data_IF_092832488278
#
_entry.id   IF_092832488278
#
_cell.length_a   1.000
_cell.length_b   1.000
_cell.length_c   1.000
_cell.angle_alpha   90.00
_cell.angle_beta   90.00
_cell.angle_gamma   90.00
#
_symmetry.space_group_name_H-M   'P 1'
#
loop_
_entity.id
_entity.type
_entity.pdbx_description
1 polymer ?
#
# COMPACT_ATOMS: atom_id res chain seq x y z
N UNK A 1 -15.85 -5.18 -21.91
CA UNK A 1 -14.72 -5.56 -21.02
C UNK A 1 -15.13 -6.75 -19.79
N UNK A 2 -15.14 -7.73 -19.68
CA UNK A 2 -15.16 -8.60 -18.64
C UNK A 2 -14.14 -9.19 -17.51
N UNK A 3 -14.44 -9.03 -16.72
CA UNK A 3 -13.47 -9.32 -15.26
C UNK A 3 -14.23 -10.43 -14.71
N UNK A 4 -13.90 -11.72 -14.35
CA UNK A 4 -14.28 -12.71 -13.26
C UNK A 4 -13.30 -13.19 -12.63
N UNK A 5 -13.56 -13.44 -11.14
CA UNK A 5 -12.46 -14.02 -10.09
C UNK A 5 -13.08 -14.68 -8.96
N UNK A 6 -12.61 -15.70 -8.77
CA UNK A 6 -13.00 -16.22 -7.03
C UNK A 6 -12.06 -15.81 -5.84
N UNK A 7 -12.39 -15.25 -5.29
CA UNK A 7 -11.57 -14.79 -3.60
C UNK A 7 -11.23 -15.70 -3.07
N UNK A 8 -9.72 -16.03 -2.76
CA UNK A 8 -9.22 -16.72 -2.17
C UNK A 8 -8.47 -16.35 -0.55
N UNK A 9 -8.26 -15.30 -0.73
CA UNK A 9 -8.07 -14.42 0.60
C UNK A 9 -8.38 -13.54 0.80
N UNK A 10 -9.93 -13.08 1.46
CA UNK A 10 -10.09 -12.35 1.73
C UNK A 10 -9.44 -11.34 2.78
N UNK A 11 -9.11 -11.74 3.55
CA UNK A 11 -8.31 -10.73 4.89
C UNK A 11 -7.03 -10.20 3.89
N UNK A 12 -6.37 -10.74 2.97
CA UNK A 12 -5.49 -10.18 2.58
C UNK A 12 -6.09 -8.40 1.67
N UNK A 13 -7.15 -8.94 1.06
CA UNK A 13 -7.56 -7.65 0.71
C UNK A 13 -8.22 -6.60 1.50
N UNK A 14 -8.96 -7.06 2.83
CA UNK A 14 -9.54 -6.17 3.77
C UNK A 14 -7.85 -5.72 4.22
N UNK A 15 -6.91 -6.08 4.63
CA UNK A 15 -5.63 -5.44 5.26
C UNK A 15 -5.15 -4.38 4.14
N UNK A 16 -4.99 -4.60 2.65
CA UNK A 16 -5.23 -3.67 1.86
C UNK A 16 -5.88 -2.81 1.95
N UNK A 17 -6.88 -3.27 1.85
CA UNK A 17 -8.03 -1.75 2.05
C UNK A 17 -8.29 -0.64 3.34
N UNK A 18 -8.06 -1.45 4.51
CA UNK A 18 -7.50 -0.92 5.87
C UNK A 18 -6.42 -0.17 5.89
N UNK A 19 -5.21 -0.40 4.79
CA UNK A 19 -4.32 0.35 5.28
C UNK A 19 -4.42 1.57 4.21
N UNK A 20 -4.56 1.52 3.06
CA UNK A 20 -5.27 2.36 1.96
C UNK A 20 -6.23 3.64 2.61
N UNK A 21 -7.37 3.15 3.41
CA UNK A 21 -8.18 4.16 4.26
C UNK A 21 -7.69 5.03 4.84
N UNK A 22 -6.52 5.05 5.33
CA UNK A 22 -5.52 5.74 5.92
C UNK A 22 -4.75 7.25 4.97
N UNK A 23 -4.42 6.14 4.02
CA UNK A 23 -3.74 7.28 3.24
C UNK A 23 -5.10 8.08 2.05
N UNK A 24 -6.26 7.60 2.11
CA UNK A 24 -7.27 8.57 1.66
C UNK A 24 -8.62 7.71 1.04
N UNK A 25 -9.65 8.40 1.09
CA UNK A 25 -10.73 8.02 0.64
C UNK A 25 -10.91 6.83 -0.69
N UNK A 26 -10.31 6.88 -1.69
CA UNK A 26 -10.39 6.60 -2.87
C UNK A 26 -9.12 5.76 -3.26
N UNK A 27 -9.13 5.00 -4.53
CA UNK A 27 -8.07 4.18 -4.26
C UNK A 27 -9.05 3.86 -5.99
N UNK A 28 -7.33 3.56 -7.47
CA UNK A 28 -7.38 3.01 -8.45
C UNK A 28 -7.06 1.31 -8.36
N UNK A 29 -7.86 0.83 -9.11
CA UNK A 29 -7.14 -0.74 -9.01
C UNK A 29 -7.17 -1.20 -10.16
N UNK A 30 -5.40 -1.19 -10.62
CA UNK A 30 -5.51 -1.39 -11.76
C UNK A 30 -5.17 -2.94 -12.38
N UNK A 31 -5.55 -3.94 -13.38
CA UNK A 31 -5.57 -5.04 -13.06
C UNK A 31 -5.71 -5.49 -14.73
N UNK A 32 -4.20 -6.64 -14.57
CA UNK A 32 -3.78 -7.06 -16.28
C UNK A 32 -3.73 -8.67 -15.83
N UNK A 33 -3.87 -9.61 -16.73
CA UNK A 33 -3.44 -10.98 -16.62
C UNK A 33 -2.39 -11.32 -15.75
N UNK A 34 -1.37 -10.40 -15.23
CA UNK A 34 -0.35 -10.54 -14.73
C UNK A 34 -0.02 -10.32 -13.38
N UNK A 35 -0.88 -9.27 -13.54
CA UNK A 35 -0.61 -7.79 -12.17
C UNK A 35 -1.61 -7.29 -11.52
N UNK A 36 -1.92 -7.63 -10.57
CA UNK A 36 -3.38 -6.22 -9.74
C UNK A 36 -2.00 -5.36 -9.39
N UNK A 37 -2.29 -4.09 -9.29
CA UNK A 37 -2.07 -2.83 -8.36
C UNK A 37 -2.91 -1.71 -8.07
N UNK A 38 -2.77 -1.79 -6.81
CA UNK A 38 -4.00 -0.52 -5.83
C UNK A 38 -3.20 0.87 -5.83
N UNK A 39 -3.55 1.35 -6.32
CA UNK A 39 -2.60 2.72 -6.98
C UNK A 39 -3.63 4.07 -5.76
N UNK A 40 -3.22 4.76 -4.69
CA UNK A 40 -3.16 5.80 -4.05
C UNK A 40 -2.62 7.13 -4.86
N UNK A 41 -3.21 7.25 -5.87
CA UNK A 41 -2.56 8.97 -6.88
C UNK A 41 -3.14 10.18 -6.00
N UNK A 42 -2.20 10.47 -6.14
CA UNK A 42 -2.87 12.73 -6.41
C UNK A 42 -3.16 13.40 -7.29
N UNK A 43 -4.29 13.31 -7.41
CA UNK A 43 -4.35 14.64 -8.49
C UNK A 43 -4.33 16.13 -8.27
N UNK A 44 -4.98 16.26 -6.96
CA UNK A 44 -5.24 18.00 -6.56
C UNK A 44 -4.82 18.10 -5.06
N UNK A 45 -4.88 16.76 -3.95
CA UNK A 45 -4.76 16.56 -2.66
C UNK A 45 -2.84 16.84 -2.35
N UNK A 46 -3.06 17.25 -1.13
CA UNK A 46 -1.91 16.88 -0.08
C UNK A 46 -1.70 15.62 0.33
N UNK A 47 -1.01 14.42 0.35
CA UNK A 47 -1.33 13.10 1.16
C UNK A 47 -0.17 12.45 1.02
N UNK A 48 -0.08 11.34 1.32
CA UNK A 48 0.96 9.90 0.42
C UNK A 48 0.39 9.63 -0.93
N UNK A 49 1.06 9.22 -2.05
CA UNK A 49 0.76 8.68 -3.17
C UNK A 49 1.74 6.80 -3.00
N UNK A 50 1.04 5.67 -2.78
CA UNK A 50 1.13 4.43 -2.72
C UNK A 50 1.03 3.68 -4.27
N UNK A 51 1.58 2.32 -4.26
CA UNK A 51 1.91 1.70 -5.11
C UNK A 51 1.97 0.22 -4.20
N UNK A 52 0.20 -0.51 -4.27
CA UNK A 52 0.66 -1.95 -4.10
C UNK A 52 0.82 -2.55 -5.18
N UNK A 53 1.95 -3.26 -5.41
CA UNK A 53 2.03 -4.13 -6.43
C UNK A 53 1.98 -5.78 -6.13
N UNK A 54 1.04 -6.69 -7.03
CA UNK A 54 0.88 -8.23 -6.27
C UNK A 54 0.17 -8.74 -7.51
N UNK A 55 0.63 -10.38 -7.73
CA UNK A 55 0.22 -11.17 -8.28
C UNK A 55 -1.10 -11.31 -8.47
N UNK A 56 -2.01 -11.62 -9.56
CA UNK A 56 -3.43 -11.78 -9.03
C UNK A 56 -3.51 -13.05 -8.42
N UNK A 57 -2.79 -13.99 -8.50
CA UNK A 57 -2.90 -15.84 -7.56
C UNK A 57 -2.89 -15.33 -6.21
N UNK A 58 -1.91 -14.00 -5.50
CA UNK A 58 -2.24 -13.68 -4.31
C UNK A 58 -3.45 -13.33 -3.51
N UNK A 59 -4.59 -13.07 -4.22
CA UNK A 59 -5.70 -12.72 -3.82
C UNK A 59 -6.79 -13.11 -4.52
N UNK A 60 -6.94 -14.03 -5.65
CA UNK A 60 -7.92 -14.46 -6.63
C UNK A 60 -7.35 -16.05 -7.13
N UNK A 61 -8.51 -16.67 -7.95
CA UNK A 61 -8.43 -18.08 -8.53
C UNK A 61 -9.58 -18.10 -9.23
N UNK A 62 -9.07 -18.85 -10.58
CA UNK A 62 -10.40 -18.64 -11.32
C UNK A 62 -10.24 -17.43 -12.25
N UNK A 63 -9.17 -16.61 -12.00
CA UNK A 63 -8.81 -14.99 -12.45
C UNK A 63 -8.89 -14.95 -14.21
N UNK A 64 -9.84 -14.12 -14.53
CA UNK A 64 -10.00 -14.01 -15.73
C UNK A 64 -10.56 -12.45 -16.06
N UNK A 65 -9.71 -11.75 -16.94
CA UNK A 65 -9.67 -10.94 -17.39
C UNK A 65 -9.46 -10.54 -19.50
N UNK A 66 -10.84 -9.72 -19.88
CA UNK A 66 -11.11 -9.48 -21.27
C UNK A 66 -11.19 -8.21 -21.20
N UNK A 67 -10.48 -7.53 -22.37
CA UNK A 67 -10.50 -6.30 -22.62
C UNK A 67 -9.62 -5.80 -23.76
N UNK A 68 -10.68 -4.74 -24.63
CA UNK A 68 -9.72 -4.60 -25.78
C UNK A 68 -8.54 -3.34 -25.55
N UNK A 69 -8.67 -3.11 -24.28
CA UNK A 69 -7.14 -2.44 -23.79
C UNK A 69 -6.20 -3.08 -23.14
N UNK A 70 -5.43 -4.38 -24.27
CA UNK A 70 -4.44 -4.92 -24.09
C UNK A 70 -4.86 -6.01 -22.58
N UNK A 71 -5.80 -6.09 -22.74
CA UNK A 71 -6.44 -7.23 -21.20
C UNK A 71 -6.21 -6.48 -20.21
N UNK A 72 -6.52 -5.06 -20.28
CA UNK A 72 -6.00 -4.43 -18.78
C UNK A 72 -7.70 -3.72 -18.45
N UNK A 73 -7.79 -3.15 -17.17
CA UNK A 73 -8.93 -2.87 -16.78
C UNK A 73 -8.53 -1.95 -15.30
N UNK A 74 -9.06 -0.44 -15.49
CA UNK A 74 -8.47 0.04 -14.58
C UNK A 74 -9.52 0.72 -13.57
N UNK A 75 -9.65 0.58 -12.68
CA UNK A 75 -11.42 0.73 -11.88
C UNK A 75 -11.01 2.36 -10.40
N UNK A 76 -12.22 2.81 -10.20
CA UNK A 76 -11.76 3.73 -9.28
C UNK A 76 -12.76 3.90 -8.63
N UNK A 77 -12.53 3.84 -7.30
CA UNK A 77 -13.45 3.67 -6.29
C UNK A 77 -13.03 3.70 -4.93
N UNK A 78 -14.49 4.12 -4.03
CA UNK A 78 -14.05 4.04 -2.43
C UNK A 78 -13.57 3.19 -1.73
N UNK A 79 -12.63 3.95 -1.16
CA UNK A 79 -11.66 2.36 -0.06
C UNK A 79 -12.75 2.15 0.86
N UNK A 80 -13.95 2.73 1.67
CA UNK A 80 -14.70 2.49 2.56
C UNK A 80 -15.38 1.06 2.08
N UNK A 81 -16.14 1.23 1.12
CA UNK A 81 -16.80 0.40 0.36
C UNK A 81 -15.83 -0.86 0.11
N UNK A 82 -14.58 -1.09 -0.66
CA UNK A 82 -13.59 -2.06 -0.76
C UNK A 82 -13.70 -2.81 1.10
N UNK A 83 -13.54 -1.93 1.92
CA UNK A 83 -13.02 -2.39 3.39
C UNK A 83 -14.52 -2.66 3.94
N UNK A 84 -15.76 -2.51 3.80
CA UNK A 84 -16.81 -2.95 4.31
C UNK A 84 -17.45 -4.41 3.49
N UNK A 85 -17.11 -4.14 2.17
CA UNK A 85 -17.53 -5.71 1.25
C UNK A 85 -16.43 -6.94 1.95
N UNK A 86 -14.79 -6.19 1.64
CA UNK A 86 -13.84 -7.08 2.18
C UNK A 86 -13.87 -8.32 3.93
N UNK A 87 -14.24 -7.03 4.65
CA UNK A 87 -14.52 -7.77 6.04
C UNK A 87 -16.04 -8.61 6.06
N UNK A 88 -17.26 -8.29 5.42
CA UNK A 88 -18.16 -9.68 4.98
C UNK A 88 -17.49 -10.50 4.41
N UNK A 89 -16.47 -10.76 3.64
CA UNK A 89 -16.16 -11.71 2.16
C UNK A 89 -14.93 -12.72 3.56
N UNK A 90 -14.56 -11.92 4.87
CA UNK A 90 -14.21 -12.96 5.49
C UNK A 90 -15.23 -13.96 6.06
N UNK A 91 -16.18 -13.74 6.28
CA UNK A 91 -17.22 -14.96 7.06
C UNK A 91 -17.71 -15.88 5.66
N UNK A 92 -17.42 -15.26 4.69
CA UNK A 92 -17.62 -16.13 3.25
C UNK A 92 -16.88 -17.56 2.96
N UNK A 93 -17.52 -18.44 2.51
CA UNK A 93 -16.83 -19.72 1.93
C UNK A 93 -16.59 -19.71 0.60
N UNK A 94 -17.49 -19.01 -0.32
CA UNK A 94 -17.24 -18.80 -1.15
C UNK A 94 -16.94 -17.41 -1.70
N UNK A 95 -16.46 -16.84 -2.51
CA UNK A 95 -16.89 -15.83 -2.99
C UNK A 95 -16.34 -15.73 -4.49
N UNK A 96 -17.68 -14.88 -5.78
CA UNK A 96 -17.67 -14.97 -6.82
C UNK A 96 -17.91 -13.33 -7.08
N UNK A 97 -16.46 -12.51 -8.13
CA UNK A 97 -16.70 -11.47 -8.13
C UNK A 97 -16.73 -11.32 -9.78
N UNK A 98 -17.13 -10.40 -10.00
CA UNK A 98 -17.77 -9.94 -11.71
C UNK A 98 -17.98 -8.68 -11.98
N UNK A 99 -17.30 -8.36 -13.07
CA UNK A 99 -17.82 -6.74 -13.48
C UNK A 99 -18.64 -7.20 -14.19
N UNK A 100 -19.87 -6.01 -13.40
CA UNK A 100 -21.06 -5.85 -14.30
C UNK A 100 -21.28 -4.16 -14.70
N UNK A 101 -22.47 -4.42 -15.47
CA UNK A 101 -22.83 -2.68 -16.05
C UNK A 101 -24.35 -2.81 -15.88
N UNK A 102 -25.38 -2.04 -15.24
CA UNK A 102 -26.35 -1.35 -14.44
C UNK A 102 -26.28 0.28 -15.09
N UNK A 103 -27.39 -0.05 -15.89
CA UNK A 103 -27.63 1.66 -16.44
C UNK A 103 -26.80 2.37 -16.68
N UNK A 104 -25.62 2.04 -17.45
CA UNK A 104 -24.56 2.90 -17.53
C UNK A 104 -23.43 2.91 -16.71
N UNK A 105 -23.45 2.35 -15.48
CA UNK A 105 -22.77 2.57 -14.53
C UNK A 105 -22.08 1.22 -14.16
N UNK A 106 -20.47 0.95 -14.21
CA UNK A 106 -19.93 0.04 -13.93
C UNK A 106 -19.67 -0.75 -12.38
N UNK A 107 -20.76 -1.33 -11.88
CA UNK A 107 -20.02 -2.15 -10.60
C UNK A 107 -19.31 -3.44 -10.62
N UNK A 108 -18.23 -3.66 -9.41
CA UNK A 108 -18.40 -5.15 -9.05
C UNK A 108 -19.60 -6.07 -8.32
N UNK A 109 -19.92 -6.52 -8.46
CA UNK A 109 -20.88 -7.64 -7.99
C UNK A 109 -19.71 -8.81 -6.97
N UNK A 110 -20.21 -8.88 -6.13
CA UNK A 110 -19.31 -9.81 -4.96
C UNK A 110 -21.03 -10.73 -4.51
N UNK A 111 -20.41 -11.64 -4.99
CA UNK A 111 -21.62 -12.87 -4.84
C UNK A 111 -20.93 -13.73 -3.78
N UNK A 112 -21.47 -13.76 -2.86
CA UNK A 112 -20.91 -14.85 -1.17
C UNK A 112 -21.55 -15.34 -1.04
N UNK A 113 -20.84 -16.68 -0.57
CA UNK A 113 -21.70 -17.94 0.46
C UNK A 113 -21.52 -17.82 1.70
N UNK A 114 -22.21 -17.59 2.65
CA UNK A 114 -22.46 -17.22 4.50
C UNK A 114 -22.59 -18.42 4.75
N UNK A 115 -22.36 -19.08 5.92
CA UNK A 115 -22.81 -19.95 6.58
C UNK A 115 -23.35 -19.49 7.72
N UNK A 116 -24.36 -19.74 8.37
CA UNK A 116 -24.98 -19.22 9.49
C UNK A 116 -24.73 -20.29 10.96
N UNK A 117 -24.61 -19.72 11.83
CA UNK A 117 -24.35 -20.56 13.42
C UNK A 117 -25.14 -22.12 13.35
N UNK A 118 -26.42 -22.22 12.44
CA UNK A 118 -26.98 -23.49 12.49
C UNK A 118 -26.60 -24.34 10.76
N UNK A 119 -25.41 -23.84 10.80
CA UNK A 119 -24.82 -24.81 9.17
C UNK A 119 -25.30 -24.45 8.16
N UNK A 120 -26.42 -23.81 7.93
CA UNK A 120 -27.64 -22.97 6.43
C UNK A 120 -26.48 -22.34 6.00
N UNK A 121 -26.76 -22.80 4.27
CA UNK A 121 -25.94 -21.59 3.41
C UNK A 121 -26.92 -20.91 3.29
N UNK A 122 -26.21 -19.16 3.40
CA UNK A 122 -27.32 -18.00 2.60
C UNK A 122 -26.22 -17.42 1.96
N UNK A 123 -27.08 -17.15 0.91
CA UNK A 123 -26.48 -16.50 -0.23
C UNK A 123 -26.68 -14.64 0.29
N UNK A 124 -25.18 -14.19 0.31
CA UNK A 124 -25.24 -12.19 0.22
C UNK A 124 -24.32 -11.99 -0.98
N UNK A 125 -25.05 -10.62 -1.67
CA UNK A 125 -24.68 -10.17 -2.49
C UNK A 125 -24.17 -8.74 -2.54
N UNK A 126 -23.11 -7.94 -2.41
CA UNK A 126 -22.59 -6.88 -2.90
C UNK A 126 -22.32 -6.18 -3.58
N UNK A 127 -22.33 -5.05 -4.01
CA UNK A 127 -22.44 -4.55 -5.02
C UNK A 127 -21.38 -3.16 -4.15
N UNK A 128 -20.18 -2.92 -5.59
CA UNK A 128 -19.06 -1.69 -4.85
C UNK A 128 -19.08 -1.63 -6.42
N UNK A 129 -19.72 -0.10 -6.13
CA UNK A 129 -19.71 1.08 -7.56
C UNK A 129 -18.41 1.10 -7.79
N UNK A 130 -17.88 1.03 -8.91
CA UNK A 130 -16.54 1.63 -9.51
C UNK A 130 -16.81 2.39 -10.51
N UNK A 131 -15.69 3.35 -10.95
CA UNK A 131 -15.33 4.19 -12.52
C UNK A 131 -14.62 3.40 -13.30
N UNK A 132 -14.70 3.68 -14.79
CA UNK A 132 -13.70 3.18 -15.54
C UNK A 132 -12.67 4.05 -15.82
N UNK A 133 -11.33 3.91 -15.66
CA UNK A 133 -10.43 5.21 -16.07
C UNK A 133 -9.77 4.92 -17.67
N UNK A 134 -9.64 5.38 -18.02
CA UNK A 134 -9.22 5.27 -19.79
C UNK A 134 -8.04 5.31 -19.69
N UNK A 135 -7.57 4.65 -21.00
CA UNK A 135 -5.76 4.46 -20.88
C UNK A 135 -5.65 5.63 -21.11
N UNK A 136 -5.89 6.47 -21.38
CA UNK A 136 -5.35 7.83 -22.23
C UNK A 136 -5.22 8.69 -20.51
N UNK A 137 -6.09 8.84 -19.46
CA UNK A 137 -5.88 8.96 -18.21
C UNK A 137 -4.46 8.48 -17.33
N UNK A 138 -4.62 6.78 -17.74
CA UNK A 138 -3.78 6.14 -17.01
C UNK A 138 -2.44 6.27 -17.13
N UNK A 139 -1.83 7.01 -18.70
CA UNK A 139 -0.40 7.57 -19.07
C UNK A 139 0.38 7.67 -17.82
N UNK A 140 -0.63 9.05 -17.28
CA UNK A 140 -0.11 10.18 -16.06
C UNK A 140 -0.23 9.41 -14.95
N UNK A 141 -0.93 8.50 -14.71
CA UNK A 141 -1.32 7.88 -13.32
C UNK A 141 -0.04 6.53 -13.75
N UNK A 142 1.33 7.35 -13.06
CA UNK A 142 2.77 6.48 -12.92
C UNK A 142 3.07 6.32 -11.76
N UNK A 143 4.01 5.40 -11.18
CA UNK A 143 4.74 5.45 -9.93
C UNK A 143 5.99 6.46 -10.43
N UNK A 144 5.84 7.61 -9.59
CA UNK A 144 6.56 8.47 -9.79
C UNK A 144 8.67 7.78 -9.98
N UNK A 145 9.31 7.95 -10.33
CA UNK A 145 10.79 7.63 -10.78
C UNK A 145 11.46 8.35 -9.92
N UNK A 146 12.40 7.51 -8.61
CA UNK A 146 12.80 8.13 -7.82
C UNK A 146 13.81 8.68 -8.56
N UNK A 147 14.16 10.37 -7.86
CA UNK A 147 15.00 11.11 -8.58
C UNK A 147 16.38 10.38 -7.41
N UNK A 148 17.32 10.37 -8.91
CA UNK A 148 18.97 10.16 -8.65
C UNK A 148 19.02 8.69 -7.70
N UNK A 149 20.20 9.06 -7.30
CA UNK A 149 20.79 7.63 -5.91
C UNK A 149 20.49 8.24 -4.22
N UNK A 150 19.57 8.05 -4.16
CA UNK A 150 19.50 8.18 -2.34
C UNK A 150 21.08 7.81 -1.81
N UNK A 151 20.76 9.20 -1.07
CA UNK A 151 22.10 9.54 0.00
C UNK A 151 21.96 8.51 0.88
N UNK A 152 20.72 7.65 1.30
CA UNK A 152 20.85 6.67 2.88
C UNK A 152 19.73 5.62 2.43
N UNK A 153 19.97 4.47 2.59
CA UNK A 153 19.05 3.33 2.89
C UNK A 153 18.78 2.49 4.19
N UNK A 154 17.61 2.78 5.05
CA UNK A 154 17.54 2.19 6.42
C UNK A 154 16.51 1.24 6.61
N UNK A 155 16.99 -0.02 6.98
CA UNK A 155 15.30 -0.55 7.33
C UNK A 155 14.94 0.02 8.72
N UNK A 156 13.71 0.22 8.77
CA UNK A 156 13.10 0.83 9.89
C UNK A 156 12.83 0.09 10.63
N UNK A 157 12.71 0.53 12.02
CA UNK A 157 12.13 -0.17 13.24
C UNK A 157 10.74 -0.63 13.08
N UNK A 158 10.63 -1.39 13.46
CA UNK A 158 9.01 -2.18 13.81
C UNK A 158 8.04 -0.69 13.65
N UNK A 159 7.16 -0.20 12.87
CA UNK A 159 6.71 -0.05 12.96
C UNK A 159 5.38 0.54 13.48
N UNK A 160 4.95 -0.51 14.12
CA UNK A 160 4.21 -0.43 14.93
C UNK A 160 4.75 0.27 16.69
N UNK A 161 6.16 0.11 16.65
CA UNK A 161 6.60 0.75 17.76
C UNK A 161 6.92 2.24 17.59
N UNK A 162 6.85 2.87 16.22
CA UNK A 162 7.17 3.83 15.66
C UNK A 162 6.16 4.76 15.35
N UNK A 163 4.85 4.13 15.52
CA UNK A 163 3.57 4.88 15.23
C UNK A 163 3.17 5.78 16.33
N UNK A 164 2.82 4.98 17.59
CA UNK A 164 2.75 5.80 19.07
C UNK A 164 3.94 6.75 19.36
N UNK A 165 5.20 7.44 18.85
CA UNK A 165 5.77 8.19 18.95
C UNK A 165 5.54 8.95 18.03
N UNK A 166 5.36 8.47 16.41
CA UNK A 166 4.78 9.51 15.63
C UNK A 166 3.68 10.25 15.71
N UNK A 167 2.73 9.71 16.40
CA UNK A 167 1.60 9.91 16.82
C UNK A 167 1.89 11.52 17.89
N UNK A 168 2.50 11.18 19.05
CA UNK A 168 3.04 11.94 19.89
C UNK A 168 3.41 13.39 19.33
N UNK A 169 4.77 12.87 17.87
CA UNK A 169 5.11 14.16 17.62
C UNK A 169 4.25 14.68 16.90
N UNK A 170 3.31 14.23 16.22
CA UNK A 170 2.24 14.96 15.51
C UNK A 170 1.58 15.97 16.32
N UNK A 171 1.07 15.80 17.39
CA UNK A 171 0.17 16.28 18.45
C UNK A 171 1.32 18.07 18.82
N UNK A 172 2.62 17.80 18.38
CA UNK A 172 3.17 19.06 18.88
C UNK A 172 3.62 20.00 17.53
N UNK A 173 3.59 19.40 16.31
CA UNK A 173 3.94 19.95 15.20
C UNK A 173 3.03 19.31 14.33
N UNK A 174 3.12 20.38 12.90
CA UNK A 174 2.22 19.67 11.39
C UNK A 174 3.86 19.11 10.63
N UNK A 175 4.84 19.67 11.11
CA UNK A 175 5.62 19.26 10.12
C UNK A 175 6.84 18.33 11.15
N UNK A 176 7.55 17.54 10.43
CA UNK A 176 8.41 16.74 11.24
C UNK A 176 9.59 16.52 10.31
N UNK A 177 10.99 16.48 10.17
CA UNK A 177 12.26 15.61 10.25
C UNK A 177 12.39 14.80 9.88
N UNK A 178 13.13 13.73 9.53
CA UNK A 178 13.52 12.67 9.23
C UNK A 178 14.88 12.40 9.02
N UNK A 179 15.16 11.95 9.57
CA UNK A 179 16.80 11.68 9.16
C UNK A 179 17.26 10.44 9.23
N UNK A 180 18.39 9.95 8.38
CA UNK A 180 18.94 8.45 8.54
C UNK A 180 20.08 8.82 7.78
N UNK A 181 21.22 8.30 8.25
CA UNK A 181 22.51 8.09 8.04
C UNK A 181 22.92 6.55 7.32
N UNK A 182 23.98 6.27 7.08
CA UNK A 182 24.42 4.61 6.74
C UNK A 182 25.12 4.15 7.82
N UNK A 183 24.76 4.14 9.17
CA UNK A 183 25.93 3.82 10.14
C UNK A 183 24.47 3.16 11.12
N UNK A 184 23.31 3.15 10.67
CA UNK A 184 22.36 2.21 11.02
C UNK A 184 21.51 3.12 12.08
N UNK A 185 21.46 4.61 12.16
CA UNK A 185 21.03 5.54 13.39
C UNK A 185 19.52 6.18 12.12
N UNK A 186 18.55 6.05 12.35
CA UNK A 186 17.27 6.93 12.29
C UNK A 186 16.48 8.06 13.05
N UNK A 187 16.55 9.19 12.98
CA UNK A 187 15.68 10.47 13.71
C UNK A 187 14.74 10.56 13.69
N UNK A 188 13.75 10.87 14.06
CA UNK A 188 12.23 11.57 13.86
C UNK A 188 12.69 13.11 15.02
N UNK A 189 12.72 14.03 14.45
CA UNK A 189 12.89 15.21 15.17
C UNK A 189 11.66 16.04 14.64
N UNK A 190 11.10 17.11 15.53
CA UNK A 190 10.45 18.43 15.65
C UNK A 190 10.84 19.55 15.76
N UNK A 191 11.25 20.79 15.36
CA UNK A 191 11.55 21.89 15.70
C UNK A 191 10.65 22.98 15.85
N UNK A 192 9.91 23.71 16.99
CA UNK A 192 8.94 24.73 17.45
C UNK A 192 10.01 25.55 17.90
N UNK A 193 8.97 26.69 18.25
CA UNK A 193 9.59 27.92 19.27
C UNK A 193 9.41 27.58 20.37
N UNK A 194 8.55 26.38 20.94
CA UNK A 194 8.35 26.15 22.25
C UNK A 194 9.16 25.04 22.54
N UNK A 195 9.36 24.38 22.01
CA UNK A 195 10.05 22.62 22.27
C UNK A 195 11.00 22.19 20.88
N UNK A 196 11.33 21.77 21.38
CA UNK A 196 12.51 20.30 19.83
C UNK A 196 12.27 19.29 20.65
N UNK A 197 12.02 17.82 19.98
CA UNK A 197 11.91 16.92 20.34
C UNK A 197 12.60 15.56 19.52
N UNK A 198 13.58 15.13 19.59
CA UNK A 198 13.55 14.16 18.77
C UNK A 198 13.66 12.73 19.12
N UNK A 199 13.86 12.04 18.58
CA UNK A 199 13.30 10.31 19.00
C UNK A 199 14.46 10.14 17.37
N UNK A 200 15.61 9.29 18.57
CA UNK A 200 16.74 8.44 17.82
C UNK A 200 16.52 6.88 18.12
N UNK A 201 16.72 6.31 16.88
CA UNK A 201 16.75 5.02 16.77
C UNK A 201 18.15 4.34 16.48
N UNK A 202 18.74 3.50 17.04
CA UNK A 202 20.45 3.15 16.75
C UNK A 202 20.03 1.38 16.24
N UNK A 203 21.09 0.90 16.04
CA UNK A 203 21.47 -0.35 16.04
C UNK A 203 20.43 -1.02 14.34
N UNK A 204 20.07 0.04 13.53
CA UNK A 204 19.30 -0.27 12.47
C UNK A 204 20.56 -0.84 11.64
N UNK A 205 19.83 -1.72 10.51
CA UNK A 205 20.44 -2.28 9.35
C UNK A 205 20.50 -1.50 7.87
N UNK A 206 21.43 -1.45 7.29
CA UNK A 206 21.50 -0.60 6.13
C UNK A 206 21.31 -1.59 4.58
N UNK A 207 20.40 -1.69 4.17
CA UNK A 207 20.64 -2.38 3.15
C UNK A 207 21.58 -2.17 2.01
N UNK A 208 22.19 -3.55 1.71
CA UNK A 208 22.87 -3.33 -0.01
C UNK A 208 22.23 -3.58 -0.94
N UNK A 209 22.04 -2.07 -1.32
CA UNK A 209 21.64 -1.72 -3.11
C UNK A 209 22.14 -2.62 -4.15
N UNK A 210 21.81 -3.62 -4.98
CA UNK A 210 23.00 -4.07 -5.92
C UNK A 210 23.20 -2.71 -6.73
N UNK A 211 24.32 -2.33 -6.94
CA UNK A 211 24.87 -1.39 -7.54
C UNK A 211 24.75 0.45 -7.65
N UNK A 212 24.45 0.21 -6.00
CA UNK A 212 24.30 1.71 -5.75
C UNK A 212 25.34 2.13 -4.46
N UNK A 213 26.55 2.52 -4.68
CA UNK A 213 27.39 3.35 -3.54
C UNK A 213 26.98 4.19 -3.02
N UNK A 214 26.51 3.86 -1.21
CA UNK A 214 26.55 5.20 -0.66
C UNK A 214 27.08 6.20 -0.45
N UNK A 215 26.68 7.56 -0.19
CA UNK A 215 27.72 8.46 0.08
C UNK A 215 28.88 8.19 0.62
N UNK A 216 30.10 8.58 0.64
CA UNK A 216 31.30 8.80 0.71
C UNK A 216 31.58 8.58 2.26
N UNK A 217 30.63 9.28 2.86
CA UNK A 217 30.69 9.44 4.69
C UNK A 217 29.33 9.01 5.15
N UNK A 218 29.79 7.58 5.85
CA UNK A 218 28.54 6.83 6.75
C UNK A 218 28.24 7.64 7.73
N UNK A 219 28.37 8.35 8.17
CA UNK A 219 28.11 9.23 9.21
C UNK A 219 26.82 10.25 8.68
N UNK A 220 27.44 10.62 7.46
CA UNK A 220 26.14 12.13 7.35
C UNK A 220 24.77 11.77 7.30
N UNK A 221 24.28 12.67 7.93
CA UNK A 221 22.43 12.13 8.21
C UNK A 221 21.94 13.15 6.48
N UNK A 222 21.40 12.56 5.89
CA UNK A 222 20.40 13.33 5.24
C UNK A 222 18.88 13.20 5.73
N UNK A 223 18.35 14.28 5.54
CA UNK A 223 16.87 14.44 6.33
C UNK A 223 16.31 15.63 5.10
N UNK A 224 14.83 14.92 5.53
CA UNK A 224 13.84 15.53 4.70
C UNK A 224 12.66 15.86 5.49
N UNK A 225 11.82 17.36 5.60
CA UNK A 225 10.95 17.44 6.06
C UNK A 225 9.35 16.83 5.34
N UNK A 226 8.51 16.68 6.22
CA UNK A 226 7.47 15.75 5.45
C UNK A 226 6.26 16.09 6.98
N UNK A 227 4.95 16.43 6.32
CA UNK A 227 3.80 16.39 7.01
C UNK A 227 3.74 14.96 7.81
N UNK A 228 3.41 15.45 9.32
CA UNK A 228 3.65 14.49 10.36
C UNK A 228 1.99 13.77 10.33
N UNK A 229 1.02 14.46 9.33
CA UNK A 229 0.09 13.71 8.87
C UNK A 229 0.41 12.34 7.97
N UNK A 230 1.09 12.74 7.18
CA UNK A 230 1.63 11.67 6.20
C UNK A 230 2.14 10.63 6.48
N UNK A 231 3.47 10.78 7.80
CA UNK A 231 4.26 9.83 8.16
C UNK A 231 3.77 8.97 9.32
N UNK A 232 2.46 9.55 9.93
CA UNK A 232 1.54 8.76 10.73
C UNK A 232 0.80 7.61 10.00
N UNK A 233 0.30 8.37 9.01
CA UNK A 233 -0.63 7.71 7.78
C UNK A 233 0.42 6.34 7.34
N UNK A 234 1.81 6.96 7.06
CA UNK A 234 2.27 5.60 6.07
C UNK A 234 2.78 4.70 7.16
N UNK A 235 2.67 4.75 8.66
CA UNK A 235 2.99 3.76 9.33
C UNK A 235 1.71 2.66 9.54
N UNK A 236 0.39 2.59 9.69
CA UNK A 236 -0.68 2.18 9.31
C UNK A 236 -0.44 1.16 8.28
N UNK A 237 0.48 1.05 7.12
CA UNK A 237 1.02 -0.19 6.47
C UNK A 237 1.29 -1.77 7.37
N UNK A 238 1.62 -1.16 9.27
CA UNK A 238 1.71 -2.12 10.06
C UNK A 238 0.62 -3.63 9.65
N UNK A 239 -0.77 -2.99 9.79
CA UNK A 239 -1.28 -3.76 8.97
C UNK A 239 -1.23 -4.65 8.46
N UNK A 240 -0.66 -4.66 7.11
CA UNK A 240 -0.21 -5.80 6.20
C UNK A 240 0.95 -6.76 6.39
N UNK A 241 1.14 -6.63 8.15
CA UNK A 241 2.41 -7.49 8.82
C UNK A 241 3.76 -6.86 7.45
N UNK A 242 4.35 -6.14 7.81
CA UNK A 242 5.32 -6.21 6.31
C UNK A 242 6.58 -6.65 7.27
N UNK A 243 7.31 -7.42 6.29
CA UNK A 243 8.40 -8.21 6.55
C UNK A 243 9.77 -7.34 7.36
N UNK A 244 9.66 -6.46 5.82
CA UNK A 244 10.77 -5.52 6.03
C UNK A 244 10.41 -3.77 5.71
N UNK A 245 10.65 -2.83 6.00
CA UNK A 245 10.15 -1.80 5.74
C UNK A 245 11.76 -0.81 5.26
N UNK A 246 12.37 -0.31 4.41
CA UNK A 246 13.62 0.71 3.64
C UNK A 246 13.36 1.47 3.92
N UNK A 247 13.82 2.33 4.02
CA UNK A 247 13.11 4.13 4.30
C UNK A 247 14.70 3.91 3.36
N UNK A 248 14.07 5.19 2.35
CA UNK A 248 15.13 6.10 1.02
C UNK A 248 14.63 6.76 1.02
N UNK A 249 15.55 8.14 1.63
CA UNK A 249 15.77 9.42 1.55
C UNK A 249 17.37 9.94 1.12
N UNK A 250 16.41 10.78 -0.08
CA UNK A 250 17.12 11.58 -1.10
C UNK A 250 17.12 12.96 -0.03
N UNK A 251 18.71 13.75 0.38
CA UNK A 251 18.74 14.93 1.39
C UNK A 251 17.79 15.91 0.58
N UNK A 252 16.81 16.39 1.51
CA UNK A 252 15.79 17.65 1.02
C UNK A 252 14.93 17.16 0.10
N UNK A 253 15.19 16.32 -0.92
CA UNK A 253 14.22 16.29 -2.14
C UNK A 253 13.87 14.98 -2.39
N UNK A 254 13.61 14.20 -1.44
CA UNK A 254 12.38 13.07 -1.56
C UNK A 254 13.10 11.85 -0.60
N UNK A 255 11.71 11.33 0.12
CA UNK A 255 11.63 10.49 0.92
C UNK A 255 10.36 9.59 0.28
N UNK A 256 10.51 7.81 0.02
CA UNK A 256 10.51 6.69 -0.39
C UNK A 256 10.59 5.89 0.61
N UNK A 257 9.11 4.88 1.00
CA UNK A 257 9.15 3.94 1.59
C UNK A 257 9.08 2.53 0.79
N UNK A 258 9.79 1.53 1.16
CA UNK A 258 9.78 0.06 0.26
C UNK A 258 9.34 -0.69 1.03
N UNK A 259 7.75 -0.91 1.18
CA UNK A 259 7.09 -1.86 2.02
C UNK A 259 7.09 -3.73 1.16
N UNK A 260 7.89 -4.52 2.36
CA UNK A 260 8.00 -5.55 1.56
C UNK A 260 7.38 -6.57 2.48
N UNK A 261 6.35 -7.31 2.12
CA UNK A 261 5.30 -8.24 2.57
C UNK A 261 5.06 -9.25 1.80
N UNK A 262 4.03 -10.76 2.30
CA UNK A 262 3.61 -11.66 1.97
C UNK A 262 2.31 -11.66 2.29
N UNK A 263 1.51 -11.72 1.35
CA UNK A 263 0.00 -11.61 1.47
C UNK A 263 -0.46 -12.97 1.11
N UNK A 264 0.29 -13.58 0.99
CA UNK A 264 -0.10 -14.96 0.42
C UNK A 264 -0.33 -16.00 1.50
N UNK A 265 0.34 -15.47 2.52
CA UNK A 265 0.18 -16.45 4.11
C UNK A 265 -1.50 -16.52 4.79
N UNK A 266 -2.48 -16.03 3.81
CA UNK A 266 -3.78 -15.51 4.16
C UNK A 266 -4.98 -16.28 3.72
N UNK A 267 -3.90 -17.04 2.99
CA UNK A 267 -5.30 -17.93 1.61
C UNK A 267 -5.40 -19.47 2.37
N UNK A 268 -7.09 -19.60 1.91
CA UNK A 268 -7.87 -20.25 2.83
C UNK A 268 -7.12 -22.39 2.00
N UNK A 269 -6.62 -23.02 3.12
CA UNK A 269 -5.92 -24.10 3.27
C UNK A 269 -5.82 -25.25 1.75
N UNK A 270 -6.57 -25.04 0.50
CA UNK A 270 -6.80 -25.52 -0.75
C UNK A 270 -5.97 -24.86 -1.73
N UNK A 271 -4.97 -24.05 -1.39
CA UNK A 271 -3.96 -23.65 -2.43
C UNK A 271 -2.97 -25.05 -2.64
N UNK A 272 -2.77 -25.08 -4.31
CA UNK A 272 -2.17 -26.11 -4.93
C UNK A 272 -0.72 -25.37 -4.05
N UNK A 273 -0.12 -26.42 -4.22
CA UNK A 273 1.92 -26.89 -4.09
C UNK A 273 2.38 -25.51 -4.49
N UNK A 274 2.81 -24.73 -3.68
CA UNK A 274 3.75 -23.38 -4.47
C UNK A 274 5.18 -24.14 -4.61
N UNK A 275 5.60 -23.18 -6.09
CA UNK A 275 7.42 -23.18 -6.43
C UNK A 275 7.83 -22.32 -5.45
N UNK A 276 9.26 -22.23 -4.96
CA UNK A 276 9.78 -21.84 -3.99
C UNK A 276 10.11 -20.35 -3.97
N UNK A 277 9.84 -19.90 -4.88
CA UNK A 277 9.95 -17.89 -5.61
C UNK A 277 8.82 -17.52 -6.04
N UNK A 278 7.98 -17.08 -4.78
CA UNK A 278 6.86 -16.44 -5.18
C UNK A 278 7.38 -14.95 -5.41
N UNK A 279 7.42 -13.89 -6.02
CA UNK A 279 7.87 -12.35 -6.07
C UNK A 279 6.99 -11.78 -4.79
N UNK A 280 8.13 -11.32 -4.02
CA UNK A 280 7.32 -10.56 -3.23
C UNK A 280 6.46 -9.53 -3.38
N UNK A 281 5.75 -9.29 -2.60
CA UNK A 281 4.62 -8.26 -2.57
C UNK A 281 5.48 -6.82 -2.28
N UNK A 282 5.03 -5.91 -2.90
CA UNK A 282 6.11 -4.79 -2.79
C UNK A 282 4.69 -3.84 -2.49
N UNK A 283 5.00 -2.99 -1.44
CA UNK A 283 4.31 -1.05 -1.71
C UNK A 283 5.28 0.00 -1.79
N UNK A 284 4.88 0.57 -2.74
CA UNK A 284 5.91 1.91 -2.74
C UNK A 284 5.26 2.60 -2.20
N UNK A 285 5.75 3.80 -1.22
CA UNK A 285 5.26 4.73 -1.33
C UNK A 285 5.85 6.00 -0.89
N UNK A 286 5.35 7.34 -2.10
CA UNK A 286 6.13 8.31 -2.13
C UNK A 286 5.85 9.44 -0.88
N UNK A 287 5.92 9.81 -0.35
CA UNK A 287 5.92 11.33 0.30
C UNK A 287 6.20 12.46 0.38
N UNK A 288 5.49 13.64 0.25
CA UNK A 288 5.62 15.25 -0.59
C UNK A 288 7.27 15.71 0.94
N UNK A 289 8.52 15.70 -0.04
CA UNK A 289 8.88 16.54 0.81
C UNK A 289 8.25 18.36 0.88
N UNK A 290 8.66 18.86 2.23
CA UNK A 290 8.07 20.12 2.16
C UNK A 290 9.79 21.34 2.58
N UNK A 291 9.76 22.31 1.83
CA UNK A 291 10.61 23.30 1.81
C UNK A 291 10.43 24.32 2.49
N UNK A 292 11.12 25.04 3.56
CA UNK A 292 11.03 26.42 4.10
C UNK A 292 10.59 27.64 3.47
#
# INVERSE_FOLDING_TARGET
MRFKASANNPVGLYKIAQTLEKFGPTVIMAMSIETIMFIRHRDHDAGIQAWIKLQPQSLFTNYRIESANNNEINLFFRVSDLLYISKVAQQATNIMINLRLRDGQPYLNWKMTLQDRNGSSMESVQELGVSLISPDRMVYIKEPRTMGIPHTYILLPNVSTLKPVAERLKSLSKYLTLSANMNGVFKVAIETVNCECEAIFEGLENPQLEGQQPNEDVNEFAHVRIASDDFVSFLNCYHLDPQNVVCSITDELQLVFYVYMTIDTYQAHEAPIRPIHSPQTIMTCHVPAYYE
#
